data_IF_334738396454
#
_entry.id   IF_334738396454
#
_cell.length_a   1.000
_cell.length_b   1.000
_cell.length_c   1.000
_cell.angle_alpha   90.00
_cell.angle_beta   90.00
_cell.angle_gamma   90.00
#
_symmetry.space_group_name_H-M   'P 1'
#
loop_
_entity.id
_entity.type
_entity.pdbx_description
1 polymer ?
#
# COMPACT_ATOMS: atom_id res chain seq x y z
N UNK A 1 66.80 11.51 -37.15
CA UNK A 1 65.12 12.27 -38.30
C UNK A 1 64.47 10.13 -37.57
N UNK A 2 63.94 10.68 -36.39
CA UNK A 2 62.90 9.73 -35.57
C UNK A 2 61.35 9.59 -36.24
N UNK A 3 60.77 8.51 -36.84
CA UNK A 3 59.43 8.37 -37.07
C UNK A 3 59.30 7.28 -36.46
N UNK A 4 57.65 7.73 -35.72
CA UNK A 4 57.33 6.76 -34.90
C UNK A 4 56.46 6.03 -35.10
N UNK A 5 56.13 4.47 -34.82
CA UNK A 5 55.14 3.53 -35.18
C UNK A 5 54.26 4.02 -34.24
N UNK A 6 53.08 4.20 -35.39
CA UNK A 6 51.33 4.33 -34.48
C UNK A 6 51.21 2.86 -34.47
N UNK A 7 50.63 2.44 -33.45
CA UNK A 7 50.00 1.27 -33.03
C UNK A 7 48.61 1.76 -32.41
N UNK A 8 47.84 1.02 -33.62
CA UNK A 8 46.20 1.36 -33.22
C UNK A 8 45.48 0.78 -32.30
N UNK A 9 45.79 0.67 -31.21
CA UNK A 9 44.70 -0.12 -29.93
C UNK A 9 42.88 -0.06 -30.37
N UNK A 10 42.53 -0.73 -30.60
CA UNK A 10 40.89 -1.22 -30.76
C UNK A 10 40.24 -1.38 -29.83
N UNK A 11 39.70 -0.44 -29.00
CA UNK A 11 39.15 -0.45 -27.28
C UNK A 11 37.98 -1.03 -27.87
N UNK A 12 37.92 -2.35 -27.43
CA UNK A 12 36.21 -3.29 -27.57
C UNK A 12 35.61 -2.65 -26.17
N UNK A 13 34.58 -1.85 -26.10
CA UNK A 13 33.47 -1.11 -25.54
C UNK A 13 32.42 -2.36 -25.00
N UNK A 14 32.77 -3.09 -23.68
CA UNK A 14 31.89 -4.27 -23.74
C UNK A 14 30.54 -3.32 -23.30
N UNK A 15 29.48 -3.23 -24.05
CA UNK A 15 28.45 -2.56 -23.14
C UNK A 15 27.71 -3.82 -22.32
N UNK A 16 28.26 -3.16 -20.69
CA UNK A 16 27.26 -3.97 -20.02
C UNK A 16 25.82 -4.03 -20.25
N UNK A 17 24.57 -4.76 -20.00
CA UNK A 17 23.70 -4.93 -20.05
C UNK A 17 23.34 -4.62 -18.68
N UNK A 18 22.82 -3.43 -18.13
CA UNK A 18 22.40 -3.37 -16.71
C UNK A 18 21.59 -4.28 -16.54
N UNK A 19 21.29 -5.21 -15.83
CA UNK A 19 19.98 -5.93 -15.30
C UNK A 19 19.21 -5.12 -14.07
N UNK A 20 18.12 -4.21 -14.84
CA UNK A 20 17.39 -3.88 -14.23
C UNK A 20 15.84 -3.72 -14.38
N UNK A 21 15.62 -3.96 -13.25
CA UNK A 21 14.05 -4.41 -12.70
C UNK A 21 13.22 -5.59 -13.47
N UNK A 22 14.19 -7.01 -13.01
CA UNK A 22 13.33 -7.98 -12.78
C UNK A 22 12.59 -8.14 -11.27
N UNK A 23 12.31 -7.32 -10.56
CA UNK A 23 11.82 -7.05 -9.05
C UNK A 23 10.07 -6.51 -9.76
N UNK A 24 9.78 -5.98 -10.56
CA UNK A 24 9.01 -4.69 -10.20
C UNK A 24 7.32 -5.72 -10.51
N UNK A 25 6.38 -5.44 -10.27
CA UNK A 25 5.37 -6.23 -10.40
C UNK A 25 5.18 -6.61 -12.00
N UNK A 26 5.01 -5.67 -12.97
CA UNK A 26 4.86 -6.05 -14.18
C UNK A 26 5.48 -6.87 -14.78
N UNK A 27 6.83 -7.43 -14.15
CA UNK A 27 8.12 -8.19 -14.86
C UNK A 27 7.68 -9.55 -13.90
N UNK A 28 6.93 -9.65 -13.32
CA UNK A 28 6.63 -10.36 -11.77
C UNK A 28 5.30 -11.49 -13.24
N UNK A 29 6.07 -13.08 -12.96
CA UNK A 29 4.89 -13.92 -13.57
C UNK A 29 3.50 -14.15 -12.47
N UNK A 30 2.24 -14.27 -12.95
CA UNK A 30 1.20 -14.21 -12.37
C UNK A 30 0.47 -12.35 -11.62
N UNK A 31 1.36 -11.69 -12.02
CA UNK A 31 0.90 -10.28 -12.06
C UNK A 31 -0.38 -10.16 -12.83
N UNK A 32 -1.01 -9.21 -11.93
CA UNK A 32 -2.39 -8.62 -12.71
C UNK A 32 -2.08 -7.23 -13.36
N UNK A 33 -2.50 -7.25 -14.63
CA UNK A 33 -1.71 -6.45 -15.28
C UNK A 33 -2.64 -5.26 -16.16
N UNK A 34 -2.57 -4.25 -16.43
CA UNK A 34 -3.97 -3.37 -16.57
C UNK A 34 -2.88 -2.37 -17.81
N UNK A 35 -3.72 -1.67 -18.57
CA UNK A 35 -3.37 -0.62 -19.34
C UNK A 35 -3.03 0.61 -19.06
N UNK A 36 -2.15 1.13 -19.62
CA UNK A 36 -2.12 2.85 -19.09
C UNK A 36 -3.10 3.66 -19.47
N UNK A 37 -3.30 4.57 -18.55
CA UNK A 37 -4.43 5.15 -18.76
C UNK A 37 -4.27 6.46 -18.39
N UNK A 38 -3.90 7.47 -19.70
CA UNK A 38 -3.20 8.88 -19.62
C UNK A 38 -4.55 10.06 -19.04
N UNK A 39 -5.71 9.56 -18.54
CA UNK A 39 -6.53 10.01 -17.68
C UNK A 39 -6.21 10.07 -16.33
N UNK A 40 -5.52 9.14 -15.43
CA UNK A 40 -5.18 8.80 -14.25
C UNK A 40 -4.03 9.90 -14.47
N UNK A 41 -3.51 10.56 -12.55
CA UNK A 41 -2.55 10.26 -12.41
C UNK A 41 -1.33 9.37 -12.65
N UNK A 42 -0.26 9.80 -12.70
CA UNK A 42 0.44 8.47 -13.53
C UNK A 42 1.32 8.01 -12.26
N UNK A 43 1.36 8.82 -10.79
CA UNK A 43 1.49 7.96 -9.64
C UNK A 43 0.60 6.53 -9.25
N UNK A 44 -1.16 7.13 -9.77
CA UNK A 44 -1.89 6.00 -8.85
C UNK A 44 -2.79 5.40 -10.29
N UNK A 45 -2.02 5.26 -11.46
CA UNK A 45 -2.20 4.37 -12.51
C UNK A 45 -1.64 3.32 -12.65
N UNK A 46 -2.81 2.23 -12.23
CA UNK A 46 -1.71 0.78 -12.25
C UNK A 46 -1.43 -0.30 -13.13
N UNK A 47 0.17 -0.37 -13.77
CA UNK A 47 0.43 -1.64 -14.64
C UNK A 47 0.15 -2.82 -14.44
N UNK A 48 0.72 -3.09 -12.96
CA UNK A 48 0.69 -4.02 -12.37
C UNK A 48 0.61 -4.22 -10.99
N UNK A 49 -0.30 -4.92 -10.95
CA UNK A 49 -0.58 -5.84 -9.28
C UNK A 49 0.18 -7.36 -8.77
N UNK A 50 1.27 -7.58 -7.61
CA UNK A 50 1.56 -8.25 -7.39
C UNK A 50 1.52 -8.78 -5.98
N UNK A 51 1.58 -9.82 -5.57
CA UNK A 51 1.98 -10.46 -4.57
C UNK A 51 2.68 -11.89 -4.74
N UNK A 52 3.51 -12.15 -4.11
CA UNK A 52 4.27 -13.52 -3.82
C UNK A 52 4.54 -13.65 -2.68
N UNK A 53 4.98 -14.80 -2.26
CA UNK A 53 5.35 -15.63 -0.79
C UNK A 53 6.79 -16.39 -0.88
N UNK A 54 7.49 -15.88 0.55
CA UNK A 54 8.64 -16.46 0.55
C UNK A 54 8.71 -16.60 1.56
N UNK A 55 8.54 -18.18 1.95
CA UNK A 55 8.70 -19.07 3.70
C UNK A 55 7.40 -18.11 4.70
N UNK A 56 7.86 -17.51 5.22
CA UNK A 56 6.47 -16.81 6.27
C UNK A 56 6.42 -15.20 5.70
N UNK A 57 7.18 -14.65 4.73
CA UNK A 57 6.91 -13.34 4.34
C UNK A 57 6.07 -13.39 2.80
N UNK A 58 5.36 -12.53 3.01
CA UNK A 58 4.57 -11.69 1.57
C UNK A 58 5.08 -10.71 1.09
N UNK A 59 5.36 -10.23 0.34
CA UNK A 59 6.01 -9.12 -0.70
C UNK A 59 4.99 -8.73 -1.46
N UNK A 60 4.21 -7.61 -1.19
CA UNK A 60 2.98 -7.00 -2.02
C UNK A 60 3.84 -5.92 -2.91
N UNK A 61 3.89 -5.90 -4.08
CA UNK A 61 4.08 -5.12 -5.44
C UNK A 61 2.92 -4.68 -6.46
N UNK A 62 3.21 -3.18 -6.43
CA UNK A 62 2.33 -2.78 -7.45
C UNK A 62 3.40 -1.55 -8.30
N UNK A 63 3.23 -1.91 -9.45
CA UNK A 63 4.10 -0.82 -10.49
C UNK A 63 2.84 0.12 -11.34
N UNK A 64 3.14 1.69 -11.42
CA UNK A 64 2.37 2.66 -11.35
C UNK A 64 3.10 3.33 -12.92
N UNK A 65 2.20 3.92 -13.52
CA UNK A 65 2.59 4.33 -14.80
C UNK A 65 3.77 5.69 -14.28
N UNK A 66 3.49 5.88 -13.67
CA UNK A 66 4.89 7.16 -12.98
C UNK A 66 5.85 6.83 -12.20
N UNK A 67 6.32 7.64 -11.22
CA UNK A 67 6.90 7.80 -9.76
C UNK A 67 6.07 7.21 -9.37
N UNK A 68 5.94 5.94 -8.30
CA UNK A 68 5.51 5.99 -7.28
C UNK A 68 6.15 6.60 -6.05
N UNK A 69 4.51 7.06 -4.88
CA UNK A 69 4.52 7.70 -4.24
C UNK A 69 4.82 9.24 -4.01
N UNK A 70 5.35 9.52 -5.24
CA UNK A 70 5.55 10.80 -5.70
C UNK A 70 4.66 12.13 -5.42
N UNK A 71 2.71 12.13 -5.55
CA UNK A 71 1.99 12.64 -5.32
C UNK A 71 1.32 12.26 -3.65
N UNK A 72 1.55 13.19 -2.81
CA UNK A 72 0.92 13.34 -1.49
C UNK A 72 0.12 14.45 -1.53
N UNK A 73 -1.13 14.03 -0.22
CA UNK A 73 -2.39 14.66 -0.23
C UNK A 73 -1.53 16.25 0.71
N UNK A 74 -2.14 17.67 0.57
CA UNK A 74 -1.67 18.56 0.97
C UNK A 74 -1.87 18.76 2.66
N UNK A 75 -1.40 18.62 3.58
CA UNK A 75 -1.29 19.21 4.89
C UNK A 75 -2.27 20.38 5.08
N UNK A 76 -3.47 19.81 6.09
CA UNK A 76 -4.71 21.07 5.94
C UNK A 76 -4.40 21.42 7.36
N UNK A 77 -3.64 21.18 8.23
CA UNK A 77 -3.29 21.36 10.37
C UNK A 77 -4.67 21.35 10.95
N UNK A 78 -4.94 19.89 10.11
CA UNK A 78 -6.05 19.34 11.13
C UNK A 78 -6.70 17.88 10.91
N UNK A 79 -7.05 17.01 11.58
CA UNK A 79 -7.60 15.42 11.42
C UNK A 79 -8.96 15.79 11.02
N UNK A 80 -9.65 16.05 11.31
CA UNK A 80 -11.22 16.69 10.65
C UNK A 80 -11.20 16.57 9.31
N UNK A 81 -11.53 16.18 7.95
CA UNK A 81 -11.58 16.42 7.38
C UNK A 81 -9.72 15.98 6.95
N UNK A 82 -9.25 15.59 7.05
CA UNK A 82 -7.91 15.09 6.32
C UNK A 82 -7.66 14.24 4.96
N UNK A 83 -7.16 14.09 4.67
CA UNK A 83 -6.93 13.09 3.04
C UNK A 83 -6.22 12.63 3.23
N UNK A 84 -6.17 11.16 2.42
CA UNK A 84 -4.88 10.13 3.04
C UNK A 84 -5.01 9.81 1.82
N UNK A 85 -4.34 9.69 0.89
CA UNK A 85 -4.22 8.59 -0.85
C UNK A 85 -3.04 7.19 0.17
N UNK A 86 -3.26 6.17 -1.12
CA UNK A 86 -3.06 4.75 -0.62
C UNK A 86 -2.93 4.44 -1.75
N UNK A 87 -2.31 3.19 -1.47
CA UNK A 87 -1.74 2.38 -2.36
C UNK A 87 -2.49 0.77 -1.56
N UNK A 88 -3.08 -0.22 -1.84
CA UNK A 88 -3.85 -0.88 -1.57
C UNK A 88 -3.90 -2.35 -1.76
N UNK A 89 -3.81 -3.09 -1.32
CA UNK A 89 -3.85 -4.71 -1.36
C UNK A 89 -5.20 -4.96 -0.66
N UNK A 90 -6.31 -5.31 -1.21
CA UNK A 90 -7.61 -6.21 -0.91
C UNK A 90 -7.55 -7.41 -1.01
N UNK A 91 -7.42 -8.23 0.30
CA UNK A 91 -7.68 -9.73 0.41
C UNK A 91 -8.63 -10.65 0.92
N UNK A 92 -8.87 -11.54 0.15
CA UNK A 92 -9.74 -12.27 0.83
C UNK A 92 -9.06 -13.35 2.06
N UNK A 93 -8.44 -12.75 2.84
CA UNK A 93 -7.74 -13.13 4.12
C UNK A 93 -8.40 -12.94 5.04
N UNK A 94 -9.02 -13.68 6.53
CA UNK A 94 -9.88 -13.57 7.57
C UNK A 94 -8.72 -12.32 8.03
N UNK A 95 -9.58 -11.18 8.23
CA UNK A 95 -9.11 -10.32 9.33
C UNK A 95 -8.50 -11.06 10.29
N UNK A 96 -8.38 -11.90 11.09
CA UNK A 96 -8.23 -13.07 12.24
C UNK A 96 -6.74 -13.37 12.39
N UNK A 97 -6.75 -13.30 10.79
CA UNK A 97 -4.96 -13.91 9.79
C UNK A 97 -4.09 -12.96 10.48
N UNK A 98 -4.48 -11.77 10.66
CA UNK A 98 -3.23 -10.43 11.40
C UNK A 98 -3.73 -9.74 12.69
N UNK A 99 -4.62 -10.68 13.44
CA UNK A 99 -4.80 -10.37 14.83
C UNK A 99 -5.85 -9.44 14.92
N UNK A 100 -7.04 -9.20 13.90
CA UNK A 100 -8.34 -8.46 14.60
C UNK A 100 -9.31 -9.43 14.85
N UNK A 101 -10.50 -8.73 14.91
CA UNK A 101 -11.92 -9.96 15.68
C UNK A 101 -12.05 -10.65 13.73
N UNK A 102 -12.18 -11.53 13.98
CA UNK A 102 -12.47 -12.45 12.29
C UNK A 102 -13.94 -12.26 11.58
N UNK A 103 -14.07 -12.04 10.32
CA UNK A 103 -15.01 -12.11 9.60
C UNK A 103 -15.89 -11.05 9.99
N UNK A 104 -15.17 -9.84 10.17
CA UNK A 104 -15.68 -8.73 10.39
C UNK A 104 -15.23 -7.54 8.76
N UNK A 105 -15.18 -8.09 7.86
CA UNK A 105 -15.02 -7.53 6.47
C UNK A 105 -14.06 -7.94 5.63
N UNK A 106 -13.08 -6.97 4.57
CA UNK A 106 -12.12 -7.05 3.86
C UNK A 106 -11.23 -6.54 4.18
N UNK A 107 -9.85 -7.72 4.51
CA UNK A 107 -8.71 -7.37 5.18
C UNK A 107 -7.77 -6.86 4.32
N UNK A 108 -7.63 -5.93 4.01
CA UNK A 108 -6.34 -5.08 3.09
C UNK A 108 -5.09 -4.55 3.62
N UNK A 109 -4.32 -5.19 2.73
CA UNK A 109 -2.91 -3.75 2.95
C UNK A 109 -2.83 -2.31 2.55
N UNK A 110 -2.73 -1.71 3.19
CA UNK A 110 -2.93 -0.35 2.75
C UNK A 110 -0.74 0.30 2.98
N UNK A 111 -0.65 0.77 1.84
CA UNK A 111 0.58 2.12 1.99
C UNK A 111 -0.15 3.25 2.23
N UNK A 112 -0.06 4.15 3.40
CA UNK A 112 -1.08 5.39 3.22
C UNK A 112 0.65 6.65 3.19
N UNK A 113 -0.08 7.76 2.78
CA UNK A 113 0.29 9.23 3.01
C UNK A 113 -1.03 10.10 3.75
N UNK A 114 -0.58 10.04 4.93
CA UNK A 114 -1.63 11.20 5.36
C UNK A 114 -1.21 12.39 6.74
N UNK A 115 -0.53 13.55 6.08
CA UNK A 115 0.25 14.68 7.14
C UNK A 115 -0.76 14.97 8.11
N UNK A 116 -1.75 14.61 8.34
CA UNK A 116 -2.93 15.66 9.22
C UNK A 116 -2.94 14.00 10.43
N UNK A 117 -3.06 13.49 10.14
CA UNK A 117 -3.67 11.75 10.54
C UNK A 117 -2.21 11.11 11.59
N UNK A 118 -2.14 11.22 12.24
CA UNK A 118 -1.43 10.60 13.15
C UNK A 118 -1.76 9.20 13.96
N UNK A 119 -1.43 8.29 13.32
CA UNK A 119 -2.29 6.53 13.83
C UNK A 119 -0.82 5.74 13.74
N UNK A 120 0.65 6.29 14.34
CA UNK A 120 1.68 5.41 14.34
C UNK A 120 2.29 6.11 15.76
N UNK A 121 1.55 5.84 17.05
CA UNK A 121 1.88 6.54 17.85
C UNK A 121 3.01 5.52 18.54
N UNK A 122 3.98 4.26 18.05
CA UNK A 122 4.44 3.38 18.32
C UNK A 122 5.92 3.41 18.16
N UNK A 123 5.91 4.21 16.53
CA UNK A 123 6.33 4.49 15.93
C UNK A 123 6.98 6.08 14.70
N UNK A 124 8.11 6.57 15.15
CA UNK A 124 8.75 7.29 14.92
C UNK A 124 8.80 8.12 13.40
N UNK A 125 8.09 8.50 12.78
CA UNK A 125 8.21 7.63 11.00
C UNK A 125 9.43 8.10 10.56
N UNK A 126 9.49 9.62 11.04
CA UNK A 126 10.65 10.80 10.24
C UNK A 126 12.06 10.66 11.23
N UNK A 127 11.60 10.01 12.36
CA UNK A 127 13.15 10.09 13.31
C UNK A 127 13.42 11.09 13.65
N UNK A 128 12.67 12.26 13.87
CA UNK A 128 13.06 14.09 14.80
C UNK A 128 13.28 13.44 16.10
N UNK A 129 12.57 12.06 16.72
CA UNK A 129 12.19 11.99 18.30
C UNK A 129 10.89 11.96 19.11
N UNK A 130 10.04 12.70 17.94
CA UNK A 130 8.49 13.03 18.54
C UNK A 130 7.63 11.88 17.55
N UNK A 131 7.01 10.63 18.08
CA UNK A 131 6.07 10.05 17.89
C UNK A 131 4.94 10.03 17.12
N UNK A 132 4.48 11.48 18.25
CA UNK A 132 2.96 12.29 17.77
C UNK A 132 2.91 13.65 17.15
N UNK A 133 3.69 12.94 15.64
CA UNK A 133 3.86 14.38 14.97
C UNK A 133 3.63 13.54 13.20
N UNK A 134 3.75 12.69 13.51
CA UNK A 134 3.71 11.03 11.63
C UNK A 134 2.63 11.33 11.18
N UNK A 135 2.56 11.00 9.72
CA UNK A 135 1.83 10.72 9.04
C UNK A 135 2.13 11.52 7.66
N UNK A 136 3.36 12.17 7.05
CA UNK A 136 3.53 12.52 5.88
C UNK A 136 4.57 11.23 5.45
N UNK A 137 4.89 10.51 6.11
CA UNK A 137 6.09 10.06 4.81
C UNK A 137 5.11 8.26 5.17
N UNK A 138 4.82 7.82 3.59
CA UNK A 138 4.64 7.00 3.77
C UNK A 138 4.70 5.56 4.52
N UNK A 139 3.98 5.40 5.15
CA UNK A 139 4.19 3.84 5.70
C UNK A 139 2.79 2.59 5.38
N UNK A 140 2.69 1.64 6.24
CA UNK A 140 1.90 1.05 6.16
C UNK A 140 0.56 0.68 7.38
N UNK A 141 -0.11 0.18 7.11
CA UNK A 141 -1.65 -0.68 7.93
C UNK A 141 -2.04 -1.70 7.20
N UNK A 142 -2.87 -2.68 8.20
CA UNK A 142 -3.76 -3.70 8.21
C UNK A 142 -5.17 -2.88 8.49
N UNK A 143 -5.81 -3.12 7.65
CA UNK A 143 -7.22 -2.53 7.75
C UNK A 143 -8.65 -3.07 7.24
N UNK A 144 -9.60 -2.93 7.94
CA UNK A 144 -10.58 -3.98 7.78
C UNK A 144 -11.87 -2.82 7.20
N UNK A 145 -12.28 -3.19 5.66
CA UNK A 145 -12.59 -2.27 4.83
C UNK A 145 -14.20 -3.29 5.15
N UNK A 146 -15.45 -2.09 5.52
CA UNK A 146 -16.95 -2.63 5.17
C UNK A 146 -17.79 -1.71 4.65
N UNK A 147 -18.89 -2.51 3.99
CA UNK A 147 -19.59 -1.62 3.09
C UNK A 147 -20.42 -0.02 4.32
N UNK A 148 -20.26 1.34 4.45
CA UNK A 148 -20.75 2.06 4.98
C UNK A 148 -21.68 3.30 4.07
N UNK A 149 -23.12 2.99 4.09
CA UNK A 149 -23.72 4.26 3.50
C UNK A 149 -23.32 5.36 3.97
N UNK A 150 -23.11 5.97 5.28
CA UNK A 150 -22.74 6.82 5.73
C UNK A 150 -21.66 7.80 4.87
N UNK A 151 -20.21 7.00 4.27
CA UNK A 151 -19.80 7.34 3.81
C UNK A 151 -19.98 7.69 2.07
N UNK A 152 -21.22 7.45 1.43
CA UNK A 152 -21.96 7.05 0.06
C UNK A 152 -22.57 5.96 0.21
N UNK A 153 -23.53 5.45 -1.03
CA UNK A 153 -24.39 4.92 -1.54
C UNK A 153 -23.39 4.05 -2.20
N UNK A 154 -23.21 2.57 -1.56
CA UNK A 154 -22.02 1.77 -2.07
C UNK A 154 -20.85 1.86 -1.43
N UNK A 155 -20.36 3.35 -0.93
CA UNK A 155 -18.78 3.26 -0.40
C UNK A 155 -18.36 2.26 0.58
N UNK A 156 -17.09 2.06 0.49
CA UNK A 156 -16.49 1.27 1.88
C UNK A 156 -15.81 2.39 2.72
N UNK A 157 -15.48 2.10 4.05
CA UNK A 157 -14.55 2.53 4.86
C UNK A 157 -14.21 1.90 5.78
N UNK A 158 -13.28 2.26 6.80
CA UNK A 158 -12.50 1.40 8.00
C UNK A 158 -13.50 1.09 8.92
N UNK A 159 -13.82 0.00 9.42
CA UNK A 159 -14.51 -0.22 10.08
C UNK A 159 -14.40 0.16 11.64
N UNK A 160 -15.49 0.74 11.86
CA UNK A 160 -15.48 1.23 13.35
C UNK A 160 -15.88 0.30 14.09
N UNK A 161 -14.84 0.66 15.58
CA UNK A 161 -15.44 -0.19 16.87
C UNK A 161 -16.44 0.64 17.46
N UNK A 162 -17.49 0.17 17.83
CA UNK A 162 -18.69 0.60 18.24
C UNK A 162 -18.51 1.02 19.88
N UNK A 163 -18.95 2.17 20.78
CA UNK A 163 -17.94 2.63 21.98
C UNK A 163 -18.69 1.43 22.99
N UNK A 164 -18.01 0.70 24.06
CA UNK A 164 -18.05 0.39 24.61
C UNK A 164 -18.18 -1.09 24.41
N UNK A 165 -17.45 -1.52 23.14
CA UNK A 165 -17.12 -2.90 22.48
C UNK A 165 -15.11 -3.14 22.45
N UNK A 166 -14.89 -4.45 23.30
CA UNK A 166 -13.64 -4.82 23.04
C UNK A 166 -13.39 -5.51 21.92
N UNK A 167 -13.20 -5.27 20.90
CA UNK A 167 -12.74 -6.87 19.54
C UNK A 167 -11.75 -7.06 19.76
N UNK A 168 -11.27 -8.13 19.29
CA UNK A 168 -9.81 -8.55 18.76
C UNK A 168 -9.35 -7.52 17.79
N UNK A 169 -8.06 -7.16 18.80
CA UNK A 169 -7.27 -5.83 17.50
C UNK A 169 -5.91 -6.11 17.84
N UNK A 170 -4.98 -5.97 16.59
CA UNK A 170 -3.64 -6.39 16.34
C UNK A 170 -2.54 -5.62 17.24
N UNK A 171 -1.58 -6.09 18.41
CA UNK A 171 -0.71 -5.92 19.11
C UNK A 171 -0.38 -4.55 18.81
N UNK A 172 -0.17 -3.45 17.29
CA UNK A 172 0.30 -2.34 17.23
C UNK A 172 -0.93 -1.64 16.79
N UNK A 173 -2.11 -2.22 17.31
CA UNK A 173 -3.15 -1.55 16.97
C UNK A 173 -2.88 0.21 17.74
N UNK A 174 -3.04 1.33 17.04
CA UNK A 174 -3.13 2.52 17.74
C UNK A 174 -3.54 3.41 18.27
N UNK A 175 -4.86 2.34 19.10
CA UNK A 175 -6.05 2.93 19.98
C UNK A 175 -6.96 3.66 19.51
N UNK A 176 -6.96 4.11 18.10
CA UNK A 176 -8.01 4.34 17.32
C UNK A 176 -9.25 3.82 17.07
N UNK A 177 -10.67 4.33 16.96
CA UNK A 177 -11.90 3.44 17.04
C UNK A 177 -12.16 3.22 15.90
N UNK A 178 -11.29 2.33 15.13
CA UNK A 178 -11.34 1.86 14.33
C UNK A 178 -10.37 0.59 13.73
N UNK A 179 -11.36 -0.67 12.99
CA UNK A 179 -10.22 -1.76 12.79
C UNK A 179 -8.81 -1.16 12.09
N UNK A 180 -7.73 -0.41 12.03
CA UNK A 180 -6.65 -0.31 11.74
C UNK A 180 -5.38 -0.98 12.90
N UNK A 181 -4.05 -0.94 11.79
CA UNK A 181 -2.99 -2.11 12.65
C UNK A 181 -1.93 -1.23 11.80
N UNK A 182 -0.97 -0.51 12.75
CA UNK A 182 0.30 0.27 12.09
C UNK A 182 1.19 -0.68 12.88
N UNK A 183 1.64 -1.17 11.94
CA UNK A 183 2.68 -2.83 12.72
C UNK A 183 4.14 -1.92 12.03
N UNK A 184 4.44 -0.78 11.46
CA UNK A 184 5.46 -0.36 11.18
C UNK A 184 6.16 -1.33 9.74
N UNK A 185 5.33 -1.63 8.82
CA UNK A 185 6.36 -2.32 8.10
C UNK A 185 6.61 -1.29 7.11
N UNK A 186 7.61 -0.87 6.16
CA UNK A 186 8.26 0.27 5.54
C UNK A 186 7.86 0.38 4.26
N UNK A 187 7.13 1.10 3.82
CA UNK A 187 7.28 0.78 2.16
C UNK A 187 8.45 1.00 1.22
N UNK A 188 8.57 0.47 0.42
CA UNK A 188 10.08 0.44 -0.32
C UNK A 188 9.34 1.38 -1.53
N UNK A 189 10.19 1.96 -1.98
CA UNK A 189 9.83 2.60 -3.16
C UNK A 189 11.02 2.70 -4.62
N UNK A 190 10.55 2.42 -5.88
CA UNK A 190 11.59 2.43 -6.73
C UNK A 190 11.53 2.33 -8.30
N UNK A 191 11.19 4.19 -8.43
CA UNK A 191 10.80 4.60 -9.93
C UNK A 191 9.04 4.62 -9.50
N UNK A 192 8.83 3.56 -10.66
CA UNK A 192 7.27 2.97 -10.84
C UNK A 192 6.93 2.02 -9.41
N UNK A 193 7.56 1.69 -8.80
CA UNK A 193 7.23 0.66 -8.07
C UNK A 193 7.35 0.72 -6.34
N UNK A 194 6.21 0.54 -5.90
CA UNK A 194 5.93 0.40 -4.54
C UNK A 194 6.03 -1.05 -3.73
N UNK A 195 6.55 -1.77 -3.20
CA UNK A 195 6.42 -2.76 -2.66
C UNK A 195 6.36 -2.95 -0.79
N UNK A 196 5.81 -3.66 -0.04
CA UNK A 196 5.59 -3.75 1.48
C UNK A 196 6.39 -5.46 1.26
N UNK A 197 6.90 -5.80 2.18
CA UNK A 197 6.66 -7.09 2.90
C UNK A 197 6.61 -7.18 4.59
N UNK A 198 5.45 -7.85 4.36
CA UNK A 198 4.75 -8.46 5.38
C UNK A 198 5.11 -9.62 6.08
N UNK A 199 5.55 -10.45 7.72
CA UNK A 199 5.37 -11.20 7.97
C UNK A 199 4.46 -12.10 8.31
N UNK A 200 3.46 -13.07 8.13
CA UNK A 200 2.77 -13.97 8.82
C UNK A 200 3.20 -14.96 9.81
N UNK A 201 2.66 -15.22 11.40
CA UNK A 201 2.80 -15.88 12.15
C UNK A 201 2.81 -17.35 11.33
N UNK A 202 1.81 -17.54 10.61
CA UNK A 202 0.85 -19.03 9.83
C UNK A 202 1.11 -18.86 8.69
N UNK A 203 2.46 -19.39 8.27
CA UNK A 203 2.39 -19.24 6.64
C UNK A 203 1.23 -20.07 5.96
N UNK A 204 0.65 -20.88 6.46
CA UNK A 204 -0.27 -21.76 5.84
C UNK A 204 -1.74 -21.04 5.74
N UNK A 205 -2.07 -19.91 6.45
CA UNK A 205 -3.10 -19.48 6.65
C UNK A 205 -3.27 -18.20 4.82
N UNK A 206 -1.81 -17.71 4.45
CA UNK A 206 -1.89 -17.23 3.52
C UNK A 206 -2.01 -17.80 2.14
N UNK A 207 -1.89 -19.24 2.22
CA UNK A 207 -1.85 -20.24 1.06
C UNK A 207 -3.13 -19.90 0.15
N UNK A 208 -3.09 -19.93 -1.16
CA UNK A 208 -3.88 -19.46 -1.99
C UNK A 208 -5.31 -18.32 -1.74
N UNK A 209 -4.64 -17.03 -1.08
CA UNK A 209 -5.51 -16.14 -0.62
C UNK A 209 -6.00 -15.43 -2.12
N UNK A 210 -6.98 -14.90 -1.99
CA UNK A 210 -6.66 -14.16 -3.31
C UNK A 210 -6.74 -12.29 -3.17
N UNK A 211 -6.16 -11.86 -4.06
CA UNK A 211 -5.71 -10.56 -4.09
C UNK A 211 -6.01 -9.66 -5.03
N UNK A 212 -6.11 -8.14 -5.29
CA UNK A 212 -5.96 -6.94 -6.11
C UNK A 212 -4.86 -6.24 -5.97
N UNK A 213 -5.24 -5.21 -6.55
CA UNK A 213 -4.30 -3.65 -6.59
C UNK A 213 -5.44 -2.92 -6.75
N UNK A 214 -5.41 -1.94 -5.78
CA UNK A 214 -6.53 -0.32 -5.88
C UNK A 214 -5.55 0.57 -5.41
N UNK A 215 -5.37 1.60 -6.12
CA UNK A 215 -5.03 3.15 -5.96
C UNK A 215 -6.58 4.35 -5.22
N UNK A 216 -6.13 4.47 -3.79
CA UNK A 216 -7.53 5.63 -3.81
C UNK A 216 -7.25 6.51 -2.80
N UNK A 217 -7.93 7.41 -2.45
CA UNK A 217 -8.15 8.28 -1.44
C UNK A 217 -9.26 8.31 -0.39
N UNK A 218 -8.86 8.16 0.73
CA UNK A 218 -9.91 8.26 1.93
C UNK A 218 -9.72 9.83 2.78
N UNK A 219 -11.08 9.92 3.61
CA UNK A 219 -11.36 11.07 3.76
C UNK A 219 -11.22 10.86 5.49
N UNK A 220 -10.73 10.86 6.51
CA UNK A 220 -11.57 11.14 7.60
C UNK A 220 -12.53 12.46 7.79
N UNK A 221 -13.68 11.54 8.74
CA UNK A 221 -14.65 12.55 9.35
C UNK A 221 -14.30 13.72 9.54
N UNK A 222 -15.38 14.86 8.78
CA UNK A 222 -15.43 16.38 9.37
C UNK A 222 -15.37 16.25 11.14
N UNK A 223 -16.49 15.77 11.29
CA UNK A 223 -16.75 15.45 13.10
C UNK A 223 -15.67 14.43 13.72
N UNK A 224 -15.18 14.18 13.12
CA UNK A 224 -14.06 12.69 14.07
C UNK A 224 -15.02 12.11 14.75
N UNK A 225 -16.29 11.62 14.17
CA UNK A 225 -17.36 10.65 14.37
C UNK A 225 -17.26 9.42 13.30
N UNK A 226 -17.80 8.37 13.81
CA UNK A 226 -18.01 7.64 13.05
C UNK A 226 -19.19 7.48 11.82
N UNK A 227 -19.00 7.02 10.52
CA UNK A 227 -17.52 6.47 10.18
C UNK A 227 -16.22 7.35 9.76
N UNK A 228 -15.22 6.82 11.07
CA UNK A 228 -14.69 8.01 11.32
C UNK A 228 -12.91 7.73 9.59
N UNK A 229 -13.44 7.17 8.80
CA UNK A 229 -12.08 7.69 7.67
C UNK A 229 -13.01 6.71 6.50
N UNK A 230 -13.58 7.27 5.56
CA UNK A 230 -14.68 6.82 4.16
C UNK A 230 -13.69 6.57 3.35
N UNK A 231 -13.53 5.54 2.30
CA UNK A 231 -13.10 5.43 0.89
C UNK A 231 -13.86 6.62 0.34
N UNK A 232 -13.51 7.41 -0.39
CA UNK A 232 -13.48 8.91 -1.14
C UNK A 232 -13.76 9.10 -2.44
N UNK A 233 -12.53 8.45 -3.29
CA UNK A 233 -11.65 8.40 -4.65
C UNK A 233 -11.49 6.67 -4.89
N UNK A 234 -11.92 6.31 -5.88
CA UNK A 234 -11.03 4.94 -6.45
C UNK A 234 -10.07 5.57 -7.63
N UNK A 235 -9.04 6.03 -8.00
CA UNK A 235 -8.17 6.26 -8.32
C UNK A 235 -8.03 4.97 -9.74
N UNK A 236 -7.54 4.03 -9.65
CA UNK A 236 -7.52 3.28 -10.22
C UNK A 236 -7.73 1.25 -9.30
N UNK A 237 -8.16 0.62 -10.17
CA UNK A 237 -8.14 -1.01 -9.81
C UNK A 237 -7.39 -1.85 -10.91
N UNK A 238 -6.35 -2.51 -10.61
CA UNK A 238 -5.88 -3.49 -11.23
C UNK A 238 -6.60 -4.22 -12.17
N UNK A 239 -7.50 -4.56 -11.94
CA UNK A 239 -7.82 -6.07 -12.16
C UNK A 239 -9.17 -4.81 -13.21
N UNK A 240 -9.65 -4.00 -13.38
CA UNK A 240 -10.65 -3.04 -13.38
C UNK A 240 -12.08 -3.60 -12.61
N UNK A 241 -12.29 -4.50 -12.19
CA UNK A 241 -13.48 -4.69 -11.19
C UNK A 241 -13.34 -5.39 -9.68
N UNK A 242 -12.64 -5.15 -9.17
CA UNK A 242 -12.22 -5.76 -8.01
C UNK A 242 -12.57 -7.21 -7.91
N UNK A 243 -12.55 -8.07 -8.89
CA UNK A 243 -12.79 -9.48 -8.71
C UNK A 243 -11.81 -10.27 -7.94
N UNK A 244 -10.91 -10.02 -7.55
CA UNK A 244 -9.49 -10.35 -6.95
C UNK A 244 -9.01 -11.51 -7.83
N UNK A 245 -8.57 -11.04 -9.15
CA UNK A 245 -8.35 -12.56 -9.75
C UNK A 245 -6.91 -12.79 -9.66
N UNK A 246 -5.64 -12.12 -8.83
CA UNK A 246 -4.29 -12.63 -8.06
C UNK A 246 -4.87 -13.61 -6.70
N UNK A 247 -3.50 -14.41 -6.93
CA UNK A 247 -3.67 -15.62 -5.72
C UNK A 247 -2.00 -16.06 -5.16
N UNK A 248 -2.30 -16.04 -3.86
CA UNK A 248 -0.91 -16.08 -3.20
C UNK A 248 -0.73 -17.51 -3.41
N UNK A 249 0.73 -18.49 -3.79
CA UNK A 249 0.46 -19.17 -4.48
C UNK A 249 2.41 -19.61 -3.10
#
# INVERSE_FOLDING_TARGET
MTRSLLTSACALLLAGTAFANENHAIHQQGAITSDADPSKAAAFDILAAHAHRDGRLVTFHMTTNGEAGADQPSPTGALGGASVFSYVWPTSLNPATVGFEGDTGILALAATSHPDFDDTPLFDENNDGDPANDGLLWHSHWVVLTPTEDCGEGALGVRDIPEGTTPAMPLTWPGLPIFIDSPGYAPTFDGPEISVTVPFDDPSAVEGASYDGVTSALRVNANIHAPLLCVTDIFDIASGDLSLPGALN
#
